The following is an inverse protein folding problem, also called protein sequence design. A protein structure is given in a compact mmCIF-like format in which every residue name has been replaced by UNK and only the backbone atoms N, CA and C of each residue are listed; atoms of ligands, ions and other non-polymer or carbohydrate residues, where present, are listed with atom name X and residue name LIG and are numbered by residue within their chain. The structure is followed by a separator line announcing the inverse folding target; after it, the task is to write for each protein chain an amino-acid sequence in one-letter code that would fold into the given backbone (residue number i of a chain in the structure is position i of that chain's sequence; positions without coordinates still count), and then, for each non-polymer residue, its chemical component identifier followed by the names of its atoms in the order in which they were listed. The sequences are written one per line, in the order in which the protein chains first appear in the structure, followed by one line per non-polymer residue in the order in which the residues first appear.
data_IF_489694353845
#
_entry.id   IF_489694353845
#
_cell.length_a   1.000
_cell.length_b   1.000
_cell.length_c   1.000
_cell.angle_alpha   90.00
_cell.angle_beta   90.00
_cell.angle_gamma   90.00
#
_symmetry.space_group_name_H-M   'P 1'
#
loop_
_entity.id
_entity.type
_entity.pdbx_description
1 polymer ?
#
# COMPACT_ATOMS: atom_id res chain seq x y z
N UNK A 1 -11.05 -19.12 -18.56
CA UNK A 1 -11.16 -18.41 -18.97
C UNK A 1 -12.56 -18.04 -20.41
N UNK A 2 -13.74 -17.94 -19.83
CA UNK A 2 -15.21 -17.47 -21.08
C UNK A 2 -14.48 -16.01 -20.93
N UNK A 3 -14.08 -16.00 -22.41
CA UNK A 3 -14.07 -14.89 -23.26
C UNK A 3 -15.97 -14.48 -23.86
N UNK A 4 -16.34 -13.83 -23.07
CA UNK A 4 -17.76 -13.27 -23.51
C UNK A 4 -16.93 -12.36 -24.72
N UNK A 5 -17.27 -13.29 -25.95
CA UNK A 5 -17.19 -12.17 -27.16
C UNK A 5 -18.13 -10.86 -27.56
N UNK A 6 -18.07 -10.26 -26.81
CA UNK A 6 -19.03 -8.82 -26.69
C UNK A 6 -18.40 -8.18 -28.16
N UNK A 7 -19.31 -7.86 -28.69
CA UNK A 7 -18.82 -7.31 -29.77
C UNK A 7 -18.42 -5.77 -30.09
N UNK A 8 -17.67 -5.47 -30.16
CA UNK A 8 -16.82 -4.21 -30.21
C UNK A 8 -17.76 -2.85 -30.99
N UNK A 9 -17.99 -1.69 -29.78
CA UNK A 9 -18.45 -0.99 -30.89
C UNK A 9 -17.34 -0.04 -31.67
N UNK A 10 -17.96 0.25 -32.90
CA UNK A 10 -17.35 1.08 -34.02
C UNK A 10 -17.44 2.23 -33.31
N UNK A 11 -15.69 2.45 -33.08
CA UNK A 11 -15.71 4.26 -32.78
C UNK A 11 -15.20 4.64 -34.14
N UNK A 12 -14.26 4.33 -35.32
CA UNK A 12 -13.70 4.60 -36.18
C UNK A 12 -13.44 3.65 -37.35
N UNK A 13 -14.26 3.91 -38.43
CA UNK A 13 -14.37 2.90 -39.71
C UNK A 13 -13.49 3.80 -40.87
N UNK A 14 -12.55 3.36 -41.65
CA UNK A 14 -11.73 3.76 -43.15
C UNK A 14 -11.79 2.99 -43.94
N UNK A 15 -12.34 3.14 -45.20
CA UNK A 15 -11.89 2.21 -46.33
C UNK A 15 -11.30 3.16 -47.31
N UNK A 16 -10.74 2.77 -48.50
CA UNK A 16 -10.55 3.33 -49.51
C UNK A 16 -11.04 4.42 -50.23
N UNK A 17 -10.42 5.36 -51.15
CA UNK A 17 -10.05 6.38 -50.09
C UNK A 17 -11.25 7.27 -49.97
N UNK A 18 -11.33 7.82 -48.94
CA UNK A 18 -12.05 9.29 -48.62
C UNK A 18 -13.86 8.76 -48.00
N UNK A 19 -14.10 7.57 -47.55
CA UNK A 19 -15.13 7.03 -46.83
C UNK A 19 -14.68 6.87 -45.50
N UNK A 20 -14.91 7.18 -44.74
CA UNK A 20 -14.35 7.21 -42.87
C UNK A 20 -15.81 7.34 -42.35
N UNK A 21 -16.25 6.89 -41.21
CA UNK A 21 -17.31 6.96 -40.52
C UNK A 21 -16.90 6.52 -38.74
N UNK A 22 -17.22 8.22 -38.39
CA UNK A 22 -16.45 8.29 -36.96
C UNK A 22 -18.11 7.72 -36.33
N UNK A 23 -18.52 7.11 -35.35
CA UNK A 23 -18.96 7.26 -34.84
C UNK A 23 -19.57 8.25 -33.56
N UNK A 24 -20.65 8.82 -33.40
CA UNK A 24 -21.10 9.99 -32.96
C UNK A 24 -21.23 10.49 -31.68
N UNK A 25 -20.33 9.58 -30.53
CA UNK A 25 -19.59 9.78 -29.37
C UNK A 25 -18.61 10.64 -29.49
N UNK A 26 -17.58 10.35 -30.69
CA UNK A 26 -16.60 11.04 -30.97
C UNK A 26 -16.67 12.10 -31.99
N UNK A 27 -17.69 12.44 -32.74
CA UNK A 27 -17.75 13.16 -34.00
C UNK A 27 -16.76 14.35 -33.89
N UNK A 28 -16.77 15.18 -32.91
CA UNK A 28 -16.36 16.35 -32.45
C UNK A 28 -14.83 16.35 -31.71
N UNK A 29 -14.42 15.32 -31.45
CA UNK A 29 -12.98 15.38 -30.28
C UNK A 29 -12.46 14.06 -31.23
N UNK A 30 -12.56 13.40 -32.41
CA UNK A 30 -12.17 12.12 -32.71
C UNK A 30 -11.35 12.58 -34.17
N UNK A 31 -10.33 12.85 -34.32
CA UNK A 31 -9.67 13.13 -35.71
C UNK A 31 -8.53 11.79 -36.22
N UNK A 32 -8.62 11.88 -37.23
CA UNK A 32 -7.21 10.85 -37.61
C UNK A 32 -6.68 11.27 -38.75
N UNK A 33 -5.55 10.61 -39.02
CA UNK A 33 -4.62 11.01 -40.16
C UNK A 33 -3.84 9.70 -40.37
N UNK A 34 -3.46 9.84 -41.74
CA UNK A 34 -2.50 8.77 -42.33
C UNK A 34 -1.20 8.94 -42.78
N UNK A 35 -0.26 8.54 -42.18
CA UNK A 35 1.10 8.91 -41.76
C UNK A 35 1.70 7.33 -42.28
N UNK A 36 2.03 7.63 -43.55
CA UNK A 36 2.02 6.48 -44.47
C UNK A 36 1.34 4.97 -44.75
N UNK A 37 1.91 3.99 -44.03
CA UNK A 37 1.44 2.53 -43.45
C UNK A 37 0.71 3.30 -42.02
N UNK A 38 0.84 4.13 -41.82
CA UNK A 38 0.62 4.51 -39.96
C UNK A 38 -0.72 4.83 -40.17
N UNK A 39 -2.04 4.45 -39.37
CA UNK A 39 -3.37 5.21 -39.55
C UNK A 39 -2.92 5.96 -37.43
N UNK A 40 -3.20 7.26 -37.41
CA UNK A 40 -2.99 8.22 -36.10
C UNK A 40 -4.50 8.51 -35.66
N UNK A 41 -4.37 7.89 -34.52
CA UNK A 41 -6.52 8.44 -34.21
C UNK A 41 -5.76 9.23 -32.85
N UNK A 42 -6.11 10.35 -33.11
CA UNK A 42 -6.14 11.30 -31.89
C UNK A 42 -7.30 11.68 -31.46
N UNK A 43 -7.81 11.56 -30.04
CA UNK A 43 -8.96 11.65 -29.15
C UNK A 43 -8.77 12.82 -28.02
N UNK A 44 -9.46 13.90 -28.69
CA UNK A 44 -9.11 15.28 -27.70
C UNK A 44 -10.55 15.36 -26.63
N UNK A 45 -10.22 16.06 -25.35
CA UNK A 45 -10.80 16.85 -24.57
C UNK A 45 -11.42 15.23 -23.98
N UNK A 46 -11.17 14.10 -23.61
CA UNK A 46 -11.00 13.13 -23.11
C UNK A 46 -12.13 13.40 -22.01
N UNK A 47 -13.22 12.28 -21.88
CA UNK A 47 -14.22 11.98 -20.72
C UNK A 47 -13.99 10.82 -19.98
N UNK A 48 -14.05 10.60 -18.62
CA UNK A 48 -14.37 9.36 -18.50
C UNK A 48 -15.53 7.61 -19.04
N UNK A 49 -15.98 8.54 -19.78
CA UNK A 49 -16.46 7.23 -20.31
C UNK A 49 -16.02 6.75 -21.60
N UNK A 50 -14.84 7.00 -21.76
CA UNK A 50 -13.87 7.09 -23.28
C UNK A 50 -12.97 6.03 -22.55
N UNK A 51 -12.93 5.53 -21.67
CA UNK A 51 -12.39 4.45 -20.74
C UNK A 51 -12.25 3.11 -21.21
N UNK A 52 -11.72 2.92 -22.03
CA UNK A 52 -12.11 1.36 -22.97
C UNK A 52 -10.58 0.77 -23.28
N UNK A 53 -10.86 -0.80 -24.11
CA UNK A 53 -10.01 -1.08 -24.89
C UNK A 53 -9.74 -0.87 -26.41
N UNK A 54 -9.06 -0.01 -26.89
CA UNK A 54 -9.29 0.69 -28.16
C UNK A 54 -8.51 -1.00 -29.04
N UNK A 55 -9.07 -1.33 -30.04
CA UNK A 55 -8.53 -2.17 -30.90
C UNK A 55 -8.60 -1.83 -32.01
N UNK A 56 -7.23 -1.86 -32.81
CA UNK A 56 -7.16 -1.62 -34.48
C UNK A 56 -7.18 -3.07 -35.09
N UNK A 57 -8.13 -2.95 -35.85
CA UNK A 57 -8.79 -4.50 -36.82
C UNK A 57 -8.59 -4.18 -37.92
N UNK A 58 -7.52 -4.57 -38.94
CA UNK A 58 -7.53 -4.56 -40.35
C UNK A 58 -8.34 -5.90 -40.79
N UNK A 59 -9.55 -5.53 -41.43
CA UNK A 59 -10.25 -6.13 -42.27
C UNK A 59 -9.88 -6.65 -43.43
N UNK A 60 -8.89 -7.45 -43.24
CA UNK A 60 -8.18 -8.69 -44.06
C UNK A 60 -8.76 -9.22 -45.35
N UNK A 61 -9.19 -9.01 -46.47
CA UNK A 61 -9.92 -9.63 -47.46
C UNK A 61 -9.85 -10.97 -47.55
N UNK A 62 -10.79 -11.63 -47.69
CA UNK A 62 -10.80 -13.45 -47.68
C UNK A 62 -10.06 -14.08 -46.18
N UNK A 63 -9.96 -13.33 -45.34
CA UNK A 63 -9.59 -14.43 -44.12
C UNK A 63 -10.85 -13.88 -42.79
N UNK A 64 -11.13 -14.75 -42.44
CA UNK A 64 -11.44 -14.28 -40.41
C UNK A 64 -10.71 -13.64 -40.02
N UNK A 65 -9.35 -13.84 -40.23
CA UNK A 65 -8.42 -12.60 -39.21
C UNK A 65 -8.05 -11.86 -38.96
N UNK A 66 -8.73 -10.73 -38.18
CA UNK A 66 -8.36 -9.50 -38.02
C UNK A 66 -7.19 -9.54 -37.40
N UNK A 67 -6.08 -8.79 -38.06
CA UNK A 67 -4.99 -8.62 -37.12
C UNK A 67 -5.07 -7.34 -36.35
N UNK A 68 -5.27 -8.12 -35.01
CA UNK A 68 -5.72 -6.69 -33.93
C UNK A 68 -4.71 -6.38 -33.17
N UNK A 69 -4.46 -4.92 -33.10
CA UNK A 69 -3.42 -4.67 -31.57
C UNK A 69 -4.51 -3.85 -30.87
N UNK A 70 -4.27 -3.14 -29.87
CA UNK A 70 -5.18 -3.09 -28.79
C UNK A 70 -4.64 -2.05 -27.86
N UNK A 71 -4.83 -0.73 -27.38
CA UNK A 71 -4.58 0.02 -26.07
C UNK A 71 -5.80 0.00 -25.67
N UNK A 72 -5.36 0.02 -23.73
CA UNK A 72 -6.35 0.22 -22.65
C UNK A 72 -5.81 1.66 -22.73
N UNK A 73 -6.95 2.55 -22.37
CA UNK A 73 -7.15 3.70 -22.28
C UNK A 73 -8.27 3.66 -20.89
N UNK A 74 -7.58 4.40 -20.38
CA UNK A 74 -7.94 4.52 -18.67
C UNK A 74 -8.30 6.74 -18.65
N UNK A 75 -9.57 7.23 -18.68
CA UNK A 75 -9.30 8.72 -18.23
C UNK A 75 -10.67 8.41 -16.68
N UNK A 76 -9.36 9.10 -16.00
CA UNK A 76 -9.97 9.38 -14.45
C UNK A 76 -9.87 11.33 -14.64
N UNK A 77 -11.00 11.46 -13.57
CA UNK A 77 -10.69 12.77 -13.30
C UNK A 77 -9.92 13.43 -12.81
N UNK A 78 -8.96 14.61 -12.56
CA UNK A 78 -7.91 14.79 -12.03
C UNK A 78 -8.00 14.52 -10.05
N UNK A 79 -8.52 13.63 -9.88
CA UNK A 79 -8.54 13.17 -8.70
C UNK A 79 -7.20 13.03 -7.77
N UNK A 80 -7.04 14.15 -7.03
CA UNK A 80 -6.03 13.98 -6.10
C UNK A 80 -5.35 13.09 -6.12
N UNK A 81 -3.95 13.25 -7.13
CA UNK A 81 -3.02 11.92 -6.52
C UNK A 81 -2.56 11.70 -5.24
N UNK A 82 -3.01 10.51 -5.46
CA UNK A 82 -3.09 9.25 -4.78
C UNK A 82 -2.63 9.72 -3.32
N UNK A 83 -3.34 10.51 -2.71
CA UNK A 83 -3.14 10.99 -0.66
C UNK A 83 -3.03 9.61 -0.12
N UNK A 84 -1.80 8.89 -0.61
CA UNK A 84 -1.55 8.19 0.45
C UNK A 84 -1.44 8.58 2.13
N UNK A 85 -2.60 7.95 2.38
CA UNK A 85 -3.30 8.25 4.12
C UNK A 85 -2.01 8.29 4.60
N UNK A 86 -1.49 9.40 5.69
CA UNK A 86 -0.33 9.21 6.27
C UNK A 86 -0.40 8.86 7.57
N UNK A 87 -1.53 8.09 7.92
CA UNK A 87 -2.46 7.80 8.90
C UNK A 87 -1.20 6.11 9.65
N UNK A 88 -0.54 5.39 8.48
CA UNK A 88 0.48 4.69 8.89
C UNK A 88 1.63 5.01 9.67
N UNK A 89 2.25 6.53 9.03
CA UNK A 89 3.40 7.14 9.70
C UNK A 89 3.12 7.35 11.90
N UNK A 90 1.75 7.42 11.68
CA UNK A 90 1.40 7.79 12.86
C UNK A 90 1.52 6.65 14.23
N UNK A 91 0.73 5.31 13.27
CA UNK A 91 0.95 4.70 13.76
C UNK A 91 1.97 4.08 14.29
N UNK A 92 3.01 3.96 12.98
CA UNK A 92 4.76 3.56 13.38
C UNK A 92 5.30 4.25 14.74
N UNK A 93 5.06 5.97 14.48
CA UNK A 93 5.59 7.11 14.98
C UNK A 93 5.10 6.59 16.62
N UNK A 94 4.02 5.97 16.51
CA UNK A 94 3.39 5.43 17.98
C UNK A 94 3.95 4.68 19.01
N UNK A 95 3.83 3.85 17.97
CA UNK A 95 4.56 1.99 18.27
C UNK A 95 6.17 2.37 19.23
N UNK A 96 6.56 3.11 18.09
CA UNK A 96 8.36 3.56 18.71
C UNK A 96 7.98 4.36 19.98
N UNK A 97 7.40 5.39 19.99
CA UNK A 97 7.86 5.92 21.34
C UNK A 97 6.79 4.83 22.37
N UNK A 98 5.77 4.20 22.24
CA UNK A 98 5.58 3.13 23.52
C UNK A 98 6.58 2.19 23.86
N UNK A 99 7.48 1.90 22.97
CA UNK A 99 8.38 1.07 22.85
C UNK A 99 9.78 1.72 24.05
N UNK A 100 10.30 2.87 23.69
CA UNK A 100 11.26 3.74 24.20
C UNK A 100 10.88 3.77 25.59
N UNK A 101 9.28 3.97 25.93
CA UNK A 101 8.97 4.54 26.92
C UNK A 101 9.05 3.20 28.14
N UNK A 102 8.51 2.43 27.23
CA UNK A 102 8.94 0.93 28.02
C UNK A 102 10.35 0.58 28.23
N UNK A 103 11.01 0.90 27.61
CA UNK A 103 12.58 0.21 27.61
C UNK A 103 13.46 1.37 28.88
N UNK A 104 12.79 2.60 28.66
CA UNK A 104 13.35 3.54 29.62
C UNK A 104 12.44 3.35 31.20
N UNK A 105 11.37 3.01 31.28
CA UNK A 105 10.40 2.56 32.33
C UNK A 105 11.32 0.98 32.65
N UNK A 106 11.89 0.03 31.92
CA UNK A 106 12.56 -0.94 32.75
C UNK A 106 13.94 -0.74 33.31
N UNK A 107 14.68 0.39 32.38
CA UNK A 107 16.03 0.40 33.00
C UNK A 107 15.75 1.09 33.99
N UNK A 108 14.87 2.28 34.53
CA UNK A 108 14.84 2.81 35.69
C UNK A 108 14.21 1.99 37.03
N UNK A 109 13.18 1.09 36.33
CA UNK A 109 13.11 -0.38 37.22
C UNK A 109 14.13 -1.24 38.04
N UNK A 110 14.95 -1.60 37.00
CA UNK A 110 16.04 -2.36 37.18
C UNK A 110 17.21 -2.06 37.86
N UNK A 111 17.15 -0.33 37.36
CA UNK A 111 18.34 0.38 38.69
C UNK A 111 17.40 0.27 39.96
N UNK A 112 16.46 0.82 40.21
CA UNK A 112 15.92 0.89 41.57
C UNK A 112 16.17 -0.45 42.66
N UNK A 113 16.08 -1.70 41.91
CA UNK A 113 15.50 -2.98 42.43
C UNK A 113 17.08 -3.21 42.74
N UNK A 114 18.03 -3.00 41.57
CA UNK A 114 19.62 -3.09 42.04
C UNK A 114 20.21 -2.51 43.36
N UNK A 115 19.60 -0.79 43.59
CA UNK A 115 19.61 -0.16 44.22
C UNK A 115 19.04 -0.71 45.95
N UNK A 116 18.04 -1.29 45.36
CA UNK A 116 17.42 -1.88 46.93
C UNK A 116 18.12 -3.14 47.53
N UNK A 117 18.57 -4.29 46.32
CA UNK A 117 19.58 -5.18 46.92
C UNK A 117 20.79 -5.08 47.05
N UNK A 118 21.03 -4.04 47.01
CA UNK A 118 22.80 -3.42 47.29
C UNK A 118 22.77 -3.03 48.36
N UNK A 119 21.76 -2.24 49.20
CA UNK A 119 21.56 -1.62 50.30
C UNK A 119 21.20 -2.95 51.24
N UNK A 120 20.60 -3.90 51.33
CA UNK A 120 20.41 -5.01 52.06
C UNK A 120 21.48 -5.72 52.28
N UNK A 121 22.45 -5.20 52.91
CA UNK A 121 23.59 -6.40 53.87
C UNK A 121 22.66 -6.73 55.30
N UNK A 122 22.03 -8.00 55.63
CA UNK A 122 22.29 -8.03 56.85
C UNK A 122 23.67 -7.50 57.82
N UNK A 123 22.99 -6.71 58.57
CA UNK A 123 23.63 -6.89 59.36
C UNK A 123 24.20 -8.11 60.20
N UNK A 124 24.21 -9.17 60.41
CA UNK A 124 24.73 -10.08 60.97
C UNK A 124 25.75 -9.69 62.25
N UNK A 125 24.90 -9.26 63.30
CA UNK A 125 25.10 -9.73 64.43
C UNK A 125 25.24 -11.08 64.80
N UNK A 126 26.83 -11.28 65.22
CA UNK A 126 26.66 -12.49 65.86
C UNK A 126 26.87 -12.35 67.33
N UNK A 127 25.31 -12.71 67.76
CA UNK A 127 25.16 -12.91 68.86
C UNK A 127 26.13 -13.52 69.69
N UNK A 128 27.40 -13.46 70.34
CA UNK A 128 28.42 -14.93 71.41
C UNK A 128 27.58 -15.18 72.39
N UNK A 129 27.23 -16.53 72.51
CA UNK A 129 26.34 -17.87 72.95
C UNK A 129 27.13 -18.34 73.96
N UNK A 130 27.86 -17.37 74.97
CA UNK A 130 28.82 -17.67 75.97
C UNK A 130 28.19 -17.29 77.29
N UNK A 131 26.58 -18.49 77.84
CA UNK A 131 25.90 -17.37 79.10
C UNK A 131 26.25 -19.19 79.93
N UNK A 132 27.45 -18.60 80.78
CA UNK A 132 27.45 -20.04 81.94
C UNK A 132 26.14 -19.98 82.69
N UNK A 133 26.19 -21.19 82.80
CA UNK A 133 25.12 -21.67 84.14
C UNK A 133 25.93 -21.53 85.01
N UNK A 134 25.93 -20.66 86.16
CA UNK A 134 26.29 -20.62 87.40
C UNK A 134 24.88 -20.67 88.35
N UNK A 135 23.96 -22.08 88.54
CA UNK A 135 23.22 -22.19 89.45
C UNK A 135 24.18 -22.38 90.92
N UNK A 136 23.27 -21.24 91.75
CA UNK A 136 23.93 -21.28 92.80
C UNK A 136 22.88 -21.86 93.86
N UNK A 137 23.95 -22.18 94.33
CA UNK A 137 23.60 -23.39 96.16
C UNK A 137 22.36 -22.32 96.60
N UNK A 138 21.29 -22.85 97.35
CA UNK A 138 20.40 -22.62 98.58
C UNK A 138 19.98 -23.58 99.55
N UNK A 139 20.42 -23.54 100.72
CA UNK A 139 20.04 -24.27 101.93
C UNK A 139 18.99 -23.81 102.04
N UNK A 140 17.99 -24.34 102.70
CA UNK A 140 17.20 -25.03 103.89
C UNK A 140 16.69 -26.50 104.13
#
# INVERSE_FOLDING_TARGET
LLRTHVQPSRVLYVSKPNVSEVSPAFSDRLEYSREGNRMVVTLHKLQEKDSDNYVCAEEVANSSLLSASGTMVLVKEAGQACKKSSWDFYALIVVVAVLLCALVCWALYSVHVKKYFLRKKPNVVYEDMSYNSRRSTLVR
#
